data_IF_126769640275
#
_entry.id   IF_126769640275
#
_cell.length_a   1.000
_cell.length_b   1.000
_cell.length_c   1.000
_cell.angle_alpha   90.00
_cell.angle_beta   90.00
_cell.angle_gamma   90.00
#
_symmetry.space_group_name_H-M   'P 1'
#
loop_
_entity.id
_entity.type
_entity.pdbx_description
1 polymer ?
#
# COMPACT_ATOMS: atom_id res chain seq x y z
N UNK A 1 -97.19 -86.79 -49.49
CA UNK A 1 -97.10 -86.60 -48.24
C UNK A 1 -95.62 -86.60 -47.84
N UNK A 2 -94.72 -87.67 -48.29
CA UNK A 2 -93.56 -87.76 -48.02
C UNK A 2 -92.44 -86.94 -48.51
N UNK A 3 -92.37 -87.17 -49.40
CA UNK A 3 -91.50 -85.67 -49.99
C UNK A 3 -91.17 -84.42 -49.70
N UNK A 4 -92.27 -83.59 -48.72
CA UNK A 4 -92.87 -82.76 -48.16
C UNK A 4 -91.82 -82.85 -46.73
N UNK A 5 -91.97 -83.99 -46.35
CA UNK A 5 -91.42 -84.71 -44.97
C UNK A 5 -90.15 -84.67 -45.26
N UNK A 6 -89.33 -85.31 -46.24
CA UNK A 6 -88.05 -85.29 -46.23
C UNK A 6 -86.92 -84.13 -46.55
N UNK A 7 -87.77 -83.07 -47.41
CA UNK A 7 -86.81 -81.72 -47.59
C UNK A 7 -87.28 -80.74 -45.68
N UNK A 8 -88.48 -81.19 -45.08
CA UNK A 8 -88.84 -80.60 -44.41
C UNK A 8 -87.13 -81.13 -42.72
N UNK A 9 -87.18 -82.10 -43.24
CA UNK A 9 -86.08 -82.96 -42.23
C UNK A 9 -84.68 -82.43 -42.56
N UNK A 10 -84.56 -82.40 -43.96
CA UNK A 10 -83.14 -81.16 -44.47
C UNK A 10 -83.02 -80.23 -43.69
N UNK A 11 -83.99 -79.55 -44.06
CA UNK A 11 -84.14 -77.81 -43.95
C UNK A 11 -83.87 -78.24 -42.12
N UNK A 12 -84.34 -78.94 -41.55
CA UNK A 12 -84.19 -79.26 -39.50
C UNK A 12 -82.68 -79.26 -39.54
N UNK A 13 -82.05 -80.05 -40.35
CA UNK A 13 -80.69 -80.44 -40.37
C UNK A 13 -79.99 -79.15 -40.72
N UNK A 14 -80.15 -78.61 -41.27
CA UNK A 14 -79.26 -77.07 -42.16
C UNK A 14 -79.64 -76.48 -40.79
N UNK A 15 -80.59 -76.26 -40.26
CA UNK A 15 -80.83 -74.68 -39.62
C UNK A 15 -80.02 -75.31 -38.28
N UNK A 16 -79.92 -76.74 -37.73
CA UNK A 16 -79.31 -77.41 -36.89
C UNK A 16 -77.82 -77.18 -36.78
N UNK A 17 -76.40 -77.05 -37.66
CA UNK A 17 -75.53 -77.15 -38.33
C UNK A 17 -75.65 -75.72 -38.60
N UNK A 18 -76.48 -74.45 -38.92
CA UNK A 18 -75.88 -72.92 -39.16
C UNK A 18 -76.41 -72.60 -37.36
N UNK A 19 -77.49 -73.17 -36.32
CA UNK A 19 -77.27 -72.79 -35.02
C UNK A 19 -76.11 -73.31 -33.74
N UNK A 20 -75.33 -74.51 -34.60
CA UNK A 20 -74.23 -74.98 -34.01
C UNK A 20 -73.11 -73.96 -34.35
N UNK A 21 -73.12 -73.88 -35.32
CA UNK A 21 -72.16 -73.00 -35.91
C UNK A 21 -72.39 -71.54 -35.22
N UNK A 22 -73.43 -71.24 -35.64
CA UNK A 22 -73.89 -69.84 -34.66
C UNK A 22 -73.02 -69.41 -33.37
N UNK A 23 -73.75 -70.71 -32.70
CA UNK A 23 -73.27 -70.61 -30.96
C UNK A 23 -71.38 -70.89 -30.83
N UNK A 24 -70.76 -71.70 -31.57
CA UNK A 24 -69.09 -71.67 -32.30
C UNK A 24 -68.71 -70.39 -32.17
N UNK A 25 -69.48 -69.42 -33.16
CA UNK A 25 -68.83 -68.07 -33.43
C UNK A 25 -69.17 -67.33 -32.68
N UNK A 26 -70.45 -67.02 -31.98
CA UNK A 26 -70.49 -66.59 -30.50
C UNK A 26 -69.67 -66.72 -29.33
N UNK A 27 -69.42 -67.74 -29.07
CA UNK A 27 -68.17 -68.43 -28.35
C UNK A 27 -66.95 -67.74 -28.51
N UNK A 28 -66.99 -67.93 -30.03
CA UNK A 28 -65.06 -66.92 -30.45
C UNK A 28 -64.69 -65.67 -29.94
N UNK A 29 -66.44 -65.06 -30.25
CA UNK A 29 -66.40 -63.39 -30.48
C UNK A 29 -66.39 -63.16 -29.15
N UNK A 30 -67.46 -64.09 -28.31
CA UNK A 30 -66.69 -63.69 -26.42
C UNK A 30 -64.86 -63.67 -26.28
N UNK A 31 -64.19 -65.00 -26.77
CA UNK A 31 -62.73 -65.19 -26.12
C UNK A 31 -62.34 -63.38 -27.23
N UNK A 32 -62.66 -63.54 -28.27
CA UNK A 32 -61.88 -61.97 -28.71
C UNK A 32 -62.13 -60.80 -28.21
N UNK A 33 -63.41 -61.16 -27.24
CA UNK A 33 -63.80 -59.45 -26.79
C UNK A 33 -62.96 -59.36 -25.51
N UNK A 34 -62.99 -60.72 -24.77
CA UNK A 34 -61.98 -60.49 -23.46
C UNK A 34 -60.65 -60.10 -24.01
N UNK A 35 -60.12 -60.71 -25.01
CA UNK A 35 -58.64 -60.63 -25.40
C UNK A 35 -58.03 -58.88 -25.62
N UNK A 36 -59.58 -58.61 -26.27
CA UNK A 36 -59.48 -57.34 -26.70
C UNK A 36 -59.43 -56.46 -25.15
N UNK A 37 -60.12 -56.03 -24.22
CA UNK A 37 -60.01 -56.15 -23.33
C UNK A 37 -59.17 -56.39 -22.69
N UNK A 38 -58.08 -57.50 -22.47
CA UNK A 38 -57.12 -57.39 -22.10
C UNK A 38 -55.86 -56.61 -22.45
N UNK A 39 -55.69 -56.62 -23.65
CA UNK A 39 -55.19 -55.35 -24.66
C UNK A 39 -55.34 -54.12 -24.44
N UNK A 40 -56.23 -53.60 -24.17
CA UNK A 40 -56.71 -52.05 -23.93
C UNK A 40 -56.12 -52.03 -22.20
N UNK A 41 -56.02 -53.27 -21.57
CA UNK A 41 -55.45 -52.52 -19.98
C UNK A 41 -54.28 -52.81 -19.85
N UNK A 42 -53.60 -53.47 -20.71
CA UNK A 42 -51.99 -53.57 -21.23
C UNK A 42 -51.64 -52.14 -21.30
N UNK A 43 -52.37 -52.02 -22.73
CA UNK A 43 -52.11 -50.46 -23.23
C UNK A 43 -52.43 -49.37 -22.19
N UNK A 44 -53.43 -49.13 -21.61
CA UNK A 44 -53.28 -48.24 -20.21
C UNK A 44 -52.32 -48.40 -19.70
N UNK A 45 -52.09 -48.96 -19.42
CA UNK A 45 -50.34 -49.34 -18.14
C UNK A 45 -49.62 -48.76 -18.85
N UNK A 46 -49.06 -49.30 -20.34
CA UNK A 46 -47.68 -48.62 -21.15
C UNK A 46 -48.16 -47.18 -21.27
N UNK A 47 -48.98 -46.76 -21.26
CA UNK A 47 -49.61 -45.12 -21.67
C UNK A 47 -49.03 -44.51 -20.30
N UNK A 48 -49.73 -44.96 -18.96
CA UNK A 48 -48.94 -44.70 -17.60
C UNK A 48 -47.89 -44.34 -17.78
N UNK A 49 -47.10 -45.44 -18.19
CA UNK A 49 -45.48 -46.28 -17.58
C UNK A 49 -45.02 -44.42 -18.87
N UNK A 50 -45.54 -44.49 -20.09
CA UNK A 50 -44.91 -43.69 -21.21
C UNK A 50 -45.00 -41.99 -20.74
N UNK A 51 -46.25 -41.38 -19.84
CA UNK A 51 -46.20 -40.39 -18.95
C UNK A 51 -45.13 -40.04 -17.90
N UNK A 52 -45.23 -41.28 -17.55
CA UNK A 52 -43.77 -40.76 -16.18
C UNK A 52 -42.42 -40.80 -16.71
N UNK A 53 -42.26 -41.56 -17.85
CA UNK A 53 -41.32 -41.59 -18.69
C UNK A 53 -40.71 -40.17 -19.01
N UNK A 54 -41.56 -39.48 -19.74
CA UNK A 54 -41.53 -37.80 -20.47
C UNK A 54 -41.49 -37.00 -19.52
N UNK A 55 -42.48 -37.28 -18.24
CA UNK A 55 -41.48 -36.36 -16.90
C UNK A 55 -39.92 -36.34 -16.29
N UNK A 56 -39.64 -38.10 -16.40
CA UNK A 56 -38.38 -37.97 -16.01
C UNK A 56 -37.12 -37.49 -17.06
N UNK A 57 -37.91 -37.64 -18.06
CA UNK A 57 -36.95 -36.56 -19.03
C UNK A 57 -36.65 -35.37 -18.90
N UNK A 58 -38.03 -34.86 -18.96
CA UNK A 58 -37.50 -33.33 -18.40
C UNK A 58 -37.08 -32.95 -17.27
N UNK A 59 -37.15 -33.81 -16.21
CA UNK A 59 -36.37 -33.90 -15.12
C UNK A 59 -34.86 -33.70 -15.15
N UNK A 60 -34.56 -34.56 -15.98
CA UNK A 60 -33.15 -35.11 -16.81
C UNK A 60 -32.23 -33.91 -17.50
N UNK A 61 -33.36 -33.89 -18.16
CA UNK A 61 -32.87 -32.41 -18.91
C UNK A 61 -32.76 -31.09 -17.94
N UNK A 62 -33.31 -30.76 -17.37
CA UNK A 62 -32.86 -29.29 -16.11
C UNK A 62 -31.87 -30.10 -15.37
N UNK A 63 -31.64 -30.93 -15.45
CA UNK A 63 -29.96 -31.57 -14.50
C UNK A 63 -29.09 -31.41 -15.44
N UNK A 64 -29.05 -31.54 -16.69
CA UNK A 64 -28.26 -31.02 -17.51
C UNK A 64 -27.89 -29.83 -17.53
N UNK A 65 -28.91 -28.87 -17.37
CA UNK A 65 -28.67 -27.16 -17.43
C UNK A 65 -28.13 -27.26 -15.92
N UNK A 66 -27.91 -27.25 -15.32
CA UNK A 66 -27.46 -27.08 -13.91
C UNK A 66 -26.17 -27.90 -13.58
N UNK A 67 -25.80 -28.61 -14.85
CA UNK A 67 -24.25 -28.91 -14.75
C UNK A 67 -23.58 -28.40 -15.21
N UNK A 68 -23.97 -27.87 -16.55
CA UNK A 68 -23.52 -26.59 -17.44
C UNK A 68 -23.35 -25.39 -16.34
N UNK A 69 -24.05 -24.81 -15.59
CA UNK A 69 -23.73 -23.51 -14.98
C UNK A 69 -22.85 -23.94 -13.73
N UNK A 70 -22.98 -25.28 -13.47
CA UNK A 70 -21.73 -25.71 -12.50
C UNK A 70 -20.12 -26.04 -12.76
N UNK A 71 -20.45 -26.48 -13.99
CA UNK A 71 -18.88 -26.51 -14.83
C UNK A 71 -18.31 -24.60 -15.39
N UNK A 72 -19.03 -23.88 -15.63
CA UNK A 72 -19.10 -22.36 -15.64
C UNK A 72 -18.74 -22.01 -14.36
N UNK A 73 -19.33 -22.12 -13.72
CA UNK A 73 -18.65 -21.60 -12.18
C UNK A 73 -17.65 -22.34 -11.89
N UNK A 74 -17.28 -23.25 -11.74
CA UNK A 74 -16.17 -23.74 -10.93
C UNK A 74 -14.58 -23.72 -12.63
N UNK A 75 -15.21 -23.31 -13.29
CA UNK A 75 -14.16 -21.98 -14.28
C UNK A 75 -13.85 -20.96 -13.55
N UNK A 76 -15.12 -20.46 -13.52
CA UNK A 76 -15.03 -18.60 -12.79
C UNK A 76 -14.18 -18.65 -11.59
N UNK A 77 -14.29 -19.77 -10.19
CA UNK A 77 -13.70 -20.29 -9.37
C UNK A 77 -12.27 -20.21 -9.67
N UNK A 78 -12.17 -21.46 -10.57
CA UNK A 78 -10.92 -21.67 -10.75
C UNK A 78 -9.63 -20.30 -11.47
N UNK A 79 -10.99 -19.33 -12.39
CA UNK A 79 -9.86 -18.07 -12.44
C UNK A 79 -9.25 -17.24 -11.60
N UNK A 80 -10.68 -17.13 -10.93
CA UNK A 80 -10.58 -16.25 -9.25
C UNK A 80 -9.06 -16.61 -8.65
N UNK A 81 -9.06 -17.48 -8.09
CA UNK A 81 -8.13 -18.29 -7.63
C UNK A 81 -6.61 -18.21 -8.65
N UNK A 82 -6.56 -18.07 -9.82
CA UNK A 82 -5.35 -18.16 -10.74
C UNK A 82 -4.89 -16.54 -10.07
N UNK A 83 -6.19 -15.76 -10.34
CA UNK A 83 -5.90 -14.20 -10.20
C UNK A 83 -4.74 -13.98 -8.64
N UNK A 84 -5.80 -14.05 -8.17
CA UNK A 84 -5.76 -14.28 -6.56
C UNK A 84 -4.23 -14.48 -5.92
N UNK A 85 -4.02 -15.68 -6.95
CA UNK A 85 -2.51 -16.78 -6.31
C UNK A 85 -1.25 -15.69 -7.09
N UNK A 86 -1.53 -15.08 -8.47
CA UNK A 86 -0.74 -13.87 -9.43
C UNK A 86 -0.61 -12.41 -8.77
N UNK A 87 -1.32 -12.49 -7.90
CA UNK A 87 -1.58 -11.02 -7.19
C UNK A 87 -0.36 -10.81 -5.65
N UNK A 88 -0.89 -11.99 -5.03
CA UNK A 88 -0.32 -12.55 -4.09
C UNK A 88 1.30 -12.99 -4.23
N UNK A 89 1.98 -13.50 -5.20
CA UNK A 89 3.28 -13.37 -5.76
C UNK A 89 3.87 -12.04 -6.15
N UNK A 90 2.87 -11.07 -6.65
CA UNK A 90 3.23 -9.20 -7.29
C UNK A 90 3.60 -8.68 -5.90
N UNK A 91 2.80 -9.11 -4.83
CA UNK A 91 3.18 -8.09 -3.63
C UNK A 91 4.15 -9.20 -2.69
N UNK A 92 5.71 -8.76 -3.60
CA UNK A 92 6.60 -9.33 -2.80
C UNK A 92 7.44 -8.81 -1.68
N UNK A 93 6.05 -9.08 -0.56
CA UNK A 93 6.39 -8.34 0.89
C UNK A 93 7.84 -9.06 1.74
N UNK A 94 8.14 -9.62 0.95
CA UNK A 94 9.95 -9.57 1.25
C UNK A 94 10.54 -9.09 0.91
N UNK A 95 10.49 -8.55 -0.67
CA UNK A 95 11.23 -7.28 -0.90
C UNK A 95 11.09 -6.58 -0.23
N UNK A 96 10.00 -5.93 0.06
CA UNK A 96 9.47 -4.25 0.92
C UNK A 96 9.76 -4.81 2.45
N UNK A 97 9.99 -6.29 2.60
CA UNK A 97 10.86 -6.04 4.42
C UNK A 97 12.37 -5.96 3.82
N UNK A 98 12.79 -6.36 3.24
CA UNK A 98 14.57 -6.24 2.51
C UNK A 98 14.95 -4.43 2.27
N UNK A 99 14.10 -4.00 1.83
CA UNK A 99 13.93 -2.88 1.54
C UNK A 99 13.80 -1.58 2.41
N UNK A 100 12.84 -2.40 3.35
CA UNK A 100 12.62 -1.53 4.89
C UNK A 100 13.99 -1.87 5.98
N UNK A 101 14.52 -3.10 5.65
CA UNK A 101 15.77 -3.33 6.84
C UNK A 101 16.43 -2.64 6.54
N UNK A 102 16.82 -2.57 5.06
CA UNK A 102 17.85 -1.73 4.42
C UNK A 102 18.13 -0.01 5.02
N UNK A 103 16.29 0.55 5.05
CA UNK A 103 16.40 1.57 5.24
C UNK A 103 16.52 1.96 7.06
N UNK A 104 16.39 1.29 7.23
CA UNK A 104 16.31 1.16 8.68
C UNK A 104 18.01 1.28 9.07
N UNK A 105 18.64 0.11 8.27
CA UNK A 105 20.09 0.62 8.92
C UNK A 105 20.31 1.95 8.20
N UNK A 106 20.40 2.57 6.64
CA UNK A 106 20.57 3.80 6.25
C UNK A 106 20.65 4.73 7.68
N UNK A 107 19.00 4.62 8.00
CA UNK A 107 18.67 5.66 9.14
C UNK A 107 20.00 5.80 10.58
N UNK A 108 20.00 4.28 10.97
CA UNK A 108 20.78 4.04 12.29
C UNK A 108 22.35 4.90 11.74
N UNK A 109 23.43 4.15 10.82
CA UNK A 109 24.45 5.34 10.40
C UNK A 109 24.02 7.03 10.33
N UNK A 110 22.76 7.25 9.66
CA UNK A 110 22.92 8.73 9.82
C UNK A 110 22.35 9.48 10.77
N UNK A 111 21.48 8.83 12.11
CA UNK A 111 21.73 9.42 13.16
C UNK A 111 22.99 9.12 13.94
N UNK A 112 24.20 7.72 13.75
CA UNK A 112 25.30 8.03 14.28
C UNK A 112 26.04 9.09 13.73
N UNK A 113 25.96 9.92 12.08
CA UNK A 113 26.67 10.61 11.77
C UNK A 113 25.98 11.71 12.22
N UNK A 114 24.94 12.38 12.47
CA UNK A 114 24.03 13.59 13.70
C UNK A 114 25.03 13.62 15.05
N UNK A 115 24.92 12.50 15.64
CA UNK A 115 25.35 12.39 16.96
C UNK A 115 27.00 13.12 16.90
N UNK A 116 27.93 12.53 15.97
CA UNK A 116 29.28 13.18 15.26
C UNK A 116 29.58 14.22 15.42
N UNK A 117 28.42 14.69 14.50
CA UNK A 117 28.09 16.27 13.79
C UNK A 117 28.05 16.97 15.11
N UNK A 118 27.39 16.43 16.08
CA UNK A 118 27.08 17.56 17.32
C UNK A 118 28.41 17.98 18.00
N UNK A 119 29.15 16.80 18.25
CA UNK A 119 29.97 16.95 19.17
C UNK A 119 31.16 17.36 17.93
N UNK A 120 31.67 17.81 17.06
CA UNK A 120 32.02 18.66 16.20
C UNK A 120 32.02 19.90 16.39
N UNK A 121 30.68 20.51 15.98
CA UNK A 121 30.14 21.41 17.22
C UNK A 121 30.39 22.30 18.07
N UNK A 122 30.16 21.30 18.74
CA UNK A 122 30.41 21.72 20.46
C UNK A 122 31.75 21.97 20.27
N UNK A 123 32.72 21.29 19.49
CA UNK A 123 34.54 21.29 19.67
C UNK A 123 34.98 22.58 18.57
N UNK A 124 34.01 22.93 17.64
CA UNK A 124 34.04 24.43 17.23
C UNK A 124 34.09 25.65 17.53
N UNK A 125 32.62 25.27 18.88
CA UNK A 125 32.35 26.61 19.23
C UNK A 125 33.37 26.57 20.35
N UNK A 126 34.17 25.51 21.13
CA UNK A 126 34.82 25.54 22.17
C UNK A 126 36.08 26.48 21.83
N UNK A 127 36.39 26.26 20.39
CA UNK A 127 37.64 26.60 19.51
C UNK A 127 37.65 28.18 19.40
N UNK A 128 35.84 28.93 19.21
CA UNK A 128 36.17 29.61 18.49
C UNK A 128 36.02 30.98 20.46
N UNK A 129 35.07 30.44 21.09
CA UNK A 129 35.69 30.89 22.77
C UNK A 129 36.97 31.57 22.63
N UNK A 130 37.96 30.05 22.96
CA UNK A 130 39.80 30.22 23.36
C UNK A 130 40.01 31.31 22.09
N UNK A 131 39.58 31.24 20.81
CA UNK A 131 40.73 32.02 19.63
C UNK A 131 39.89 33.78 19.81
N UNK A 132 38.54 33.53 20.47
CA UNK A 132 38.46 35.07 20.63
C UNK A 132 39.03 35.61 22.65
N UNK A 133 38.97 34.69 23.34
CA UNK A 133 40.15 34.56 24.37
C UNK A 133 41.31 35.13 24.07
N UNK A 134 42.05 34.69 23.20
CA UNK A 134 43.38 35.07 22.67
C UNK A 134 43.32 36.15 21.93
N UNK A 135 42.65 36.83 21.01
CA UNK A 135 42.15 37.96 20.40
C UNK A 135 42.52 38.89 21.60
N UNK A 136 41.73 39.07 22.81
CA UNK A 136 41.30 39.65 23.46
C UNK A 136 42.83 40.04 24.46
N UNK A 137 43.35 38.93 24.19
CA UNK A 137 45.12 38.62 25.08
C UNK A 137 45.74 39.73 24.17
N UNK A 138 45.70 39.28 23.07
CA UNK A 138 46.78 39.91 22.41
C UNK A 138 46.88 41.50 22.22
N UNK A 139 45.58 41.77 22.10
CA UNK A 139 45.39 42.90 22.25
C UNK A 139 45.50 43.98 23.15
N UNK A 140 45.28 43.42 24.52
CA UNK A 140 45.94 44.07 25.77
C UNK A 140 47.22 44.08 26.04
N UNK A 141 48.24 42.78 24.93
CA UNK A 141 49.44 42.70 25.01
C UNK A 141 50.02 44.11 24.34
N UNK A 142 49.28 44.18 22.97
CA UNK A 142 49.49 45.21 22.05
C UNK A 142 49.43 46.48 22.76
N UNK A 143 48.53 46.71 23.58
CA UNK A 143 48.27 48.35 24.51
C UNK A 143 49.42 48.86 24.95
N UNK A 144 49.65 47.29 26.26
CA UNK A 144 51.13 47.44 26.88
C UNK A 144 52.31 47.66 26.31
N UNK A 145 52.17 47.18 25.31
CA UNK A 145 53.83 47.30 24.40
C UNK A 145 53.77 48.73 23.91
N UNK A 146 52.88 49.06 23.82
CA UNK A 146 52.58 50.41 22.85
C UNK A 146 53.07 51.64 24.27
N UNK A 147 52.40 51.24 25.26
CA UNK A 147 53.04 51.71 26.81
C UNK A 147 54.60 51.83 27.07
N UNK A 148 54.97 50.54 26.91
CA UNK A 148 56.20 50.14 27.18
C UNK A 148 57.42 50.77 26.21
N UNK A 149 56.84 50.59 24.92
CA UNK A 149 57.67 51.66 24.17
C UNK A 149 57.84 53.24 23.79
N UNK A 150 56.59 53.96 24.77
CA UNK A 150 56.46 55.21 24.58
C UNK A 150 56.88 56.00 26.13
N UNK A 151 56.72 54.81 27.14
CA UNK A 151 57.61 55.21 28.03
C UNK A 151 58.82 55.80 28.49
N UNK A 152 58.79 56.87 29.14
CA UNK A 152 60.47 57.05 29.48
C UNK A 152 60.19 57.20 31.18
N UNK A 153 61.51 57.01 31.90
CA UNK A 153 62.01 56.66 33.11
C UNK A 153 62.85 57.42 33.70
N UNK A 154 63.32 58.86 32.75
CA UNK A 154 64.34 59.69 32.69
C UNK A 154 63.51 61.35 33.79
N UNK A 155 62.07 61.29 33.84
CA UNK A 155 61.25 62.46 33.79
C UNK A 155 61.30 63.17 32.50
N UNK A 156 61.80 63.19 31.09
CA UNK A 156 61.50 63.33 30.10
C UNK A 156 61.11 62.91 28.85
N UNK A 157 59.67 63.64 28.70
CA UNK A 157 59.08 63.16 27.58
C UNK A 157 59.45 63.60 25.87
N UNK A 158 59.32 62.94 24.77
CA UNK A 158 59.53 63.37 23.49
C UNK A 158 58.28 63.37 22.86
N UNK A 159 57.17 64.57 22.61
CA UNK A 159 56.07 63.74 22.23
C UNK A 159 55.54 64.47 21.10
N UNK A 160 55.42 63.56 20.07
CA UNK A 160 55.32 63.61 18.57
C UNK A 160 53.97 63.72 18.19
N UNK A 161 52.96 64.89 17.83
CA UNK A 161 51.95 64.97 17.37
C UNK A 161 51.42 64.55 16.06
N UNK A 162 51.47 63.30 15.32
CA UNK A 162 50.40 62.91 14.14
C UNK A 162 49.52 63.91 13.78
N UNK A 163 48.95 63.99 12.73
CA UNK A 163 48.31 63.83 11.94
C UNK A 163 47.31 65.69 12.72
N UNK A 164 48.46 66.60 13.01
CA UNK A 164 47.94 68.18 13.59
C UNK A 164 46.80 68.50 12.46
N UNK A 165 46.78 68.87 11.50
CA UNK A 165 45.95 69.53 10.35
C UNK A 165 44.61 68.28 11.15
N UNK A 166 44.44 67.57 10.96
CA UNK A 166 42.48 67.00 11.13
C UNK A 166 42.68 66.71 12.76
N UNK A 167 43.67 66.52 13.95
CA UNK A 167 43.17 67.09 15.61
C UNK A 167 42.90 68.58 15.41
N UNK A 168 43.38 69.24 14.95
CA UNK A 168 42.99 70.60 15.10
C UNK A 168 41.69 70.84 14.65
N UNK A 169 41.02 70.52 13.61
CA UNK A 169 40.01 70.22 13.02
C UNK A 169 38.73 69.50 14.07
N UNK A 170 39.04 68.76 13.78
CA UNK A 170 38.18 68.05 15.11
C UNK A 170 38.25 68.49 16.85
N UNK A 171 38.80 69.84 17.08
CA UNK A 171 39.40 69.99 18.35
C UNK A 171 38.55 71.67 18.25
N UNK A 172 38.49 72.58 16.71
CA UNK A 172 37.34 72.98 16.54
C UNK A 172 36.36 73.19 16.25
N UNK A 173 35.70 71.70 15.73
CA UNK A 173 34.91 71.37 15.65
C UNK A 173 34.03 70.85 17.07
N UNK A 174 34.72 71.02 18.42
CA UNK A 174 34.28 70.57 19.89
C UNK A 174 33.98 69.22 19.48
N UNK A 175 34.49 68.07 18.34
CA UNK A 175 34.78 66.78 18.63
C UNK A 175 35.91 66.49 19.56
N UNK A 176 36.77 67.07 19.84
CA UNK A 176 38.49 66.91 21.18
C UNK A 176 38.62 67.52 21.29
N UNK A 177 38.15 68.50 22.45
CA UNK A 177 39.17 69.58 22.48
C UNK A 177 40.54 69.34 23.18
N UNK A 178 41.04 68.44 23.54
CA UNK A 178 42.39 68.21 24.35
C UNK A 178 43.27 66.85 23.82
N UNK A 179 44.30 66.95 23.37
CA UNK A 179 45.02 65.69 23.17
C UNK A 179 46.07 64.84 24.43
N UNK A 180 46.34 63.73 25.27
CA UNK A 180 46.83 63.23 25.79
C UNK A 180 48.05 62.70 25.48
N UNK A 181 49.26 62.77 26.02
CA UNK A 181 50.35 62.02 26.19
C UNK A 181 50.56 60.51 26.41
N UNK A 182 51.19 60.04 26.12
CA UNK A 182 50.99 58.70 26.67
C UNK A 182 51.87 59.26 28.11
N UNK A 183 51.95 58.21 28.89
CA UNK A 183 52.40 58.03 29.99
C UNK A 183 53.98 58.24 30.31
N UNK A 184 54.51 58.99 30.81
CA UNK A 184 56.01 58.82 31.73
C UNK A 184 56.05 59.05 32.72
N UNK A 185 57.22 58.47 33.49
CA UNK A 185 57.79 58.32 34.60
C UNK A 185 59.13 59.25 35.22
N UNK A 186 59.07 60.18 36.14
CA UNK A 186 60.20 61.00 36.82
C UNK A 186 61.28 59.99 37.31
N UNK A 187 61.35 58.92 37.69
CA UNK A 187 62.27 57.62 37.35
C UNK A 187 61.55 56.23 37.10
N UNK A 188 62.62 55.21 37.53
CA UNK A 188 61.87 54.35 37.56
C UNK A 188 61.05 53.54 38.66
N UNK A 189 61.34 54.18 40.13
CA UNK A 189 60.12 54.51 40.53
C UNK A 189 59.21 55.07 41.29
N UNK A 190 59.30 56.33 40.52
CA UNK A 190 59.00 57.70 40.44
C UNK A 190 57.28 57.98 40.32
N UNK A 191 56.78 58.89 40.38
CA UNK A 191 55.60 59.64 39.44
C UNK A 191 55.05 59.07 38.29
N UNK A 192 53.96 58.74 38.27
CA UNK A 192 53.12 58.36 36.94
C UNK A 192 52.81 59.94 36.23
N UNK A 193 53.33 60.49 34.90
CA UNK A 193 52.16 61.47 34.78
C UNK A 193 52.19 61.38 33.38
N UNK A 194 51.25 62.49 32.60
CA UNK A 194 50.82 62.73 31.33
C UNK A 194 51.09 63.97 30.94
N UNK A 195 50.95 64.29 29.69
CA UNK A 195 50.76 65.93 29.23
C UNK A 195 49.66 66.04 28.77
N UNK A 196 48.89 67.45 28.75
CA UNK A 196 47.22 67.64 28.39
C UNK A 196 47.87 68.73 27.36
N UNK A 197 47.34 68.75 25.93
CA UNK A 197 47.97 69.44 25.26
C UNK A 197 46.21 70.37 24.35
N UNK A 198 45.84 71.63 24.54
CA UNK A 198 44.79 71.83 23.11
C UNK A 198 45.61 72.59 22.09
N UNK A 199 44.59 72.29 21.30
CA UNK A 199 45.13 72.44 19.77
C UNK A 199 44.28 73.62 18.84
#
# INVERSE_FOLDING_TARGET
MLQIVDKNTKLEDQISDLYNSLKYKEGKILQLSDMIKNCEREFRQLSQLFCKNSNLLASTQTLAIHIDKNTFLETELRQLVQKTNQQQSKLDLRTLLDITDNLKQKVALLESYDQRLVVLEDLATQQDTVFRMHGTQLNKNEERFKILEGASYNGKLIWKIMDYKIKKKEAIEGQNLSLFSQPFYTSHCGYRLSARAYL
#
